data_IF_349736306268
#
_entry.id   IF_349736306268
#
_cell.length_a   1.000
_cell.length_b   1.000
_cell.length_c   1.000
_cell.angle_alpha   90.00
_cell.angle_beta   90.00
_cell.angle_gamma   90.00
#
_symmetry.space_group_name_H-M   'P 1'
#
loop_
_entity.id
_entity.type
_entity.pdbx_description
1 polymer ?
#
# COMPACT_ATOMS: atom_id res chain seq x y z
N UNK A 1 -16.55 -20.51 16.98
CA UNK A 1 -16.23 -20.35 18.43
C UNK A 1 -16.24 -18.72 18.65
N UNK A 2 -15.32 -17.83 18.12
CA UNK A 2 -14.90 -16.86 18.45
C UNK A 2 -16.10 -15.93 18.37
N UNK A 3 -17.16 -15.96 16.96
CA UNK A 3 -18.80 -15.24 17.01
C UNK A 3 -19.87 -15.22 18.68
N UNK A 4 -19.37 -16.52 18.93
CA UNK A 4 -20.29 -17.40 19.98
C UNK A 4 -19.84 -16.59 20.76
N UNK A 5 -18.87 -16.31 21.48
CA UNK A 5 -18.00 -15.68 22.84
C UNK A 5 -17.80 -14.38 22.86
N UNK A 6 -17.91 -14.04 21.84
CA UNK A 6 -18.32 -12.45 21.62
C UNK A 6 -19.69 -11.94 22.42
N UNK A 7 -20.74 -12.66 22.30
CA UNK A 7 -21.95 -12.09 22.41
C UNK A 7 -22.22 -12.51 23.83
N UNK A 8 -21.38 -13.54 24.61
CA UNK A 8 -21.85 -13.85 25.74
C UNK A 8 -20.84 -12.60 27.73
N UNK A 9 -19.72 -12.25 26.48
CA UNK A 9 -18.65 -11.71 27.27
C UNK A 9 -18.67 -10.09 27.45
N UNK A 10 -19.43 -8.85 26.88
CA UNK A 10 -19.02 -7.72 26.60
C UNK A 10 -19.28 -7.05 27.79
N UNK A 11 -20.33 -7.77 29.24
CA UNK A 11 -20.44 -7.49 30.42
C UNK A 11 -18.99 -7.50 31.58
N UNK A 12 -18.70 -7.95 31.11
CA UNK A 12 -17.22 -8.51 32.05
C UNK A 12 -15.70 -8.44 31.19
N UNK A 13 -15.30 -7.24 30.89
CA UNK A 13 -13.96 -6.70 30.80
C UNK A 13 -12.58 -7.41 30.62
N UNK A 14 -12.79 -8.33 32.09
CA UNK A 14 -11.27 -8.75 33.13
C UNK A 14 -11.48 -10.31 32.26
N UNK A 15 -12.51 -10.95 31.79
CA UNK A 15 -12.99 -11.89 31.11
C UNK A 15 -12.90 -12.16 29.91
N UNK A 16 -12.96 -11.04 29.33
CA UNK A 16 -12.08 -10.91 27.71
C UNK A 16 -11.00 -10.73 27.85
N UNK A 17 -10.34 -10.28 28.88
CA UNK A 17 -8.91 -10.15 28.59
C UNK A 17 -8.08 -11.45 29.16
N UNK A 18 -8.60 -12.03 30.23
CA UNK A 18 -8.01 -13.37 30.56
C UNK A 18 -8.11 -14.07 28.74
N UNK A 19 -9.05 -14.10 28.35
CA UNK A 19 -9.07 -15.18 26.85
C UNK A 19 -8.06 -14.63 25.82
N UNK A 20 -8.20 -13.36 25.59
CA UNK A 20 -6.97 -12.68 24.97
C UNK A 20 -5.69 -13.49 25.66
N UNK A 21 -5.19 -13.43 26.51
CA UNK A 21 -4.26 -13.81 26.89
C UNK A 21 -3.87 -15.20 26.57
N UNK A 22 -4.80 -16.40 26.95
CA UNK A 22 -5.05 -17.15 26.87
C UNK A 22 -4.78 -17.45 25.12
N UNK A 23 -5.74 -16.52 24.31
CA UNK A 23 -5.68 -17.31 22.66
C UNK A 23 -3.52 -16.54 22.76
N UNK A 24 -3.02 -15.59 23.19
CA UNK A 24 -2.33 -15.01 22.64
C UNK A 24 -1.09 -16.06 22.92
N UNK A 25 -1.00 -17.07 23.86
CA UNK A 25 -0.16 -17.66 24.57
C UNK A 25 -0.27 -19.05 23.31
N UNK A 26 -1.14 -19.65 22.89
CA UNK A 26 -1.39 -20.53 21.59
C UNK A 26 -0.82 -20.39 20.91
N UNK A 27 -1.13 -19.05 20.54
CA UNK A 27 -0.68 -18.46 18.79
C UNK A 27 1.25 -17.77 19.30
N UNK A 28 1.52 -18.02 20.29
CA UNK A 28 2.92 -17.58 20.45
C UNK A 28 3.82 -18.13 18.98
N UNK A 29 3.84 -19.21 19.06
CA UNK A 29 4.34 -20.62 18.31
C UNK A 29 3.86 -20.47 16.98
N UNK A 30 2.81 -19.96 16.46
CA UNK A 30 2.39 -19.98 15.29
C UNK A 30 1.57 -18.85 14.57
N UNK A 31 2.05 -17.77 15.13
CA UNK A 31 1.63 -16.81 14.76
C UNK A 31 1.97 -15.40 16.09
N UNK A 32 3.33 -14.66 15.79
CA UNK A 32 3.57 -14.16 16.36
C UNK A 32 2.89 -12.54 16.69
N UNK A 33 2.65 -12.50 15.56
CA UNK A 33 1.76 -10.88 14.93
C UNK A 33 0.43 -11.26 16.28
N UNK A 34 -0.63 -12.12 15.61
CA UNK A 34 -1.63 -12.56 15.89
C UNK A 34 -1.59 -12.46 17.76
N UNK A 35 -0.45 -13.13 18.17
CA UNK A 35 -0.08 -13.52 19.34
C UNK A 35 -0.03 -12.26 20.54
N UNK A 36 0.99 -11.60 19.79
CA UNK A 36 1.46 -9.69 20.18
C UNK A 36 0.22 -8.51 20.09
N UNK A 37 -0.69 -8.69 19.70
CA UNK A 37 -1.82 -7.64 18.98
C UNK A 37 -3.14 -8.75 20.32
N UNK A 38 -3.30 -9.96 20.37
CA UNK A 38 -3.97 -10.06 21.47
C UNK A 38 -3.27 -10.18 22.80
N UNK A 39 -2.43 -10.33 23.13
CA UNK A 39 -1.71 -9.63 24.18
C UNK A 39 -1.64 -8.81 24.75
N UNK A 40 -1.84 -7.70 23.85
CA UNK A 40 -2.01 -6.43 23.85
C UNK A 40 -3.26 -5.76 24.48
N UNK A 41 -4.55 -6.30 23.63
CA UNK A 41 -5.70 -6.68 24.07
C UNK A 41 -5.94 -7.27 25.45
N UNK A 42 -5.33 -8.02 25.94
CA UNK A 42 -5.34 -8.51 27.29
C UNK A 42 -4.91 -7.50 27.86
N UNK A 43 -3.81 -6.89 28.00
CA UNK A 43 -3.20 -6.22 29.13
C UNK A 43 -4.24 -4.93 29.02
N UNK A 44 -5.40 -4.27 27.79
CA UNK A 44 -6.07 -3.11 27.83
C UNK A 44 -7.03 -3.00 28.67
N UNK A 45 -7.55 -4.50 28.89
CA UNK A 45 -8.71 -4.75 29.65
C UNK A 45 -8.32 -5.63 31.03
N UNK A 46 -7.14 -6.27 31.23
CA UNK A 46 -6.92 -7.13 32.20
C UNK A 46 -5.71 -6.44 33.05
N UNK A 47 -5.56 -5.84 34.30
CA UNK A 47 -4.03 -5.60 34.75
C UNK A 47 -3.57 -6.21 35.34
N UNK A 48 -4.12 -7.89 35.27
CA UNK A 48 -3.50 -9.21 35.60
C UNK A 48 -2.33 -9.52 34.46
N UNK A 49 -2.72 -9.16 33.44
CA UNK A 49 -2.10 -9.35 31.96
C UNK A 49 -0.74 -9.60 31.94
N UNK A 50 -0.17 -10.40 31.14
CA UNK A 50 1.59 -10.17 30.85
C UNK A 50 1.21 -9.16 29.89
N UNK A 51 2.88 -8.46 30.72
CA UNK A 51 3.08 -7.39 29.07
C UNK A 51 3.33 -7.51 27.93
N UNK A 52 2.75 -6.82 27.21
CA UNK A 52 2.71 -7.10 25.69
C UNK A 52 4.37 -6.86 25.53
N UNK A 53 5.08 -6.77 24.21
CA UNK A 53 6.76 -7.23 23.82
C UNK A 53 6.22 -5.31 23.45
N UNK A 54 5.06 -5.58 22.52
CA UNK A 54 5.31 -4.05 21.84
C UNK A 54 3.50 -3.68 22.02
N UNK A 55 4.16 -2.02 22.15
CA UNK A 55 3.21 -1.40 22.81
C UNK A 55 1.60 -0.59 21.60
N UNK A 56 2.01 -1.28 20.32
CA UNK A 56 1.06 -1.15 19.27
C UNK A 56 0.53 -2.67 18.55
N UNK A 57 -0.86 -2.41 18.07
CA UNK A 57 -1.09 -3.34 17.41
C UNK A 57 -0.62 -3.41 16.55
N UNK A 58 0.27 -4.29 15.59
CA UNK A 58 0.84 -4.44 14.26
C UNK A 58 -0.01 -5.51 13.13
N UNK A 59 -0.18 -5.27 12.16
CA UNK A 59 -1.28 -5.62 11.05
C UNK A 59 -0.09 -6.32 10.15
N UNK A 60 -0.80 -7.29 10.21
CA UNK A 60 -0.30 -8.73 9.23
C UNK A 60 -0.29 -8.37 7.45
N UNK A 61 0.53 -8.64 6.89
CA UNK A 61 0.74 -8.73 5.16
C UNK A 61 0.26 -9.88 4.57
N UNK A 62 -0.74 -10.11 3.60
CA UNK A 62 -0.96 -11.26 3.27
C UNK A 62 0.14 -11.85 2.23
N UNK A 63 0.87 -12.79 2.34
CA UNK A 63 1.49 -13.21 1.05
C UNK A 63 0.48 -13.97 -0.21
N UNK A 64 0.42 -12.86 -1.06
CA UNK A 64 -0.26 -12.70 -2.37
C UNK A 64 0.53 -13.19 -3.90
N UNK A 65 0.17 -13.98 -4.75
CA UNK A 65 0.73 -14.62 -5.84
C UNK A 65 0.20 -13.06 -6.75
N UNK A 66 0.91 -11.57 -6.85
CA UNK A 66 0.56 -10.74 -7.73
C UNK A 66 0.19 -11.02 -9.25
N UNK A 67 0.30 -11.58 -9.73
CA UNK A 67 0.06 -12.20 -11.06
C UNK A 67 -1.73 -12.26 -11.22
N UNK A 68 -1.67 -13.46 -9.69
CA UNK A 68 -3.27 -13.76 -9.55
C UNK A 68 -4.01 -13.20 -9.08
N UNK A 69 -3.48 -11.84 -8.38
CA UNK A 69 -4.22 -10.57 -7.76
C UNK A 69 -5.00 -10.24 -8.89
N UNK A 70 -4.09 -9.59 -9.55
CA UNK A 70 -4.19 -9.04 -10.86
C UNK A 70 -5.13 -9.47 -11.96
N UNK A 71 -5.13 -10.66 -11.79
CA UNK A 71 -5.86 -10.99 -12.63
C UNK A 71 -7.89 -11.42 -12.01
N UNK A 72 -7.75 -11.78 -10.87
CA UNK A 72 -8.67 -11.54 -10.27
C UNK A 72 -9.33 -10.09 -10.11
N UNK A 73 -8.67 -9.30 -9.95
CA UNK A 73 -9.16 -7.88 -9.89
C UNK A 73 -9.74 -7.53 -11.66
N UNK A 74 -8.55 -8.05 -12.83
CA UNK A 74 -9.15 -7.81 -14.04
C UNK A 74 -10.68 -8.57 -14.67
N UNK A 75 -10.50 -9.57 -13.68
CA UNK A 75 -12.21 -10.31 -13.94
C UNK A 75 -13.19 -9.62 -12.82
N UNK A 76 -12.85 -8.96 -12.08
CA UNK A 76 -14.28 -8.15 -11.60
C UNK A 76 -15.21 -7.18 -12.72
N UNK A 77 -14.73 -6.87 -13.74
CA UNK A 77 -14.85 -6.15 -14.95
C UNK A 77 -16.16 -7.14 -15.60
N UNK A 78 -17.01 -6.63 -16.13
CA UNK A 78 -18.19 -7.41 -16.82
C UNK A 78 -18.02 -7.75 -18.29
N UNK A 79 -16.95 -6.15 -18.57
CA UNK A 79 -16.93 -6.62 -20.45
C UNK A 79 -15.05 -5.73 -20.63
N UNK A 80 -14.83 -5.91 -21.56
CA UNK A 80 -13.69 -5.24 -22.20
C UNK A 80 -13.63 -3.74 -22.00
N UNK A 81 -15.20 -3.23 -22.26
CA UNK A 81 -14.81 -1.81 -21.99
C UNK A 81 -14.65 -0.94 -21.01
N UNK A 82 -15.65 -1.29 -20.24
CA UNK A 82 -15.75 -1.14 -18.88
C UNK A 82 -14.01 -1.09 -18.21
N UNK A 83 -13.73 -2.31 -18.37
CA UNK A 83 -12.04 -2.48 -18.06
C UNK A 83 -11.41 -0.90 -18.39
N UNK A 84 -11.19 -0.97 -19.83
CA UNK A 84 -10.96 -0.38 -20.84
C UNK A 84 -10.79 1.34 -20.50
N UNK A 85 -12.20 1.67 -19.72
CA UNK A 85 -12.62 2.92 -19.48
C UNK A 85 -11.94 3.11 -18.22
N UNK A 86 -12.30 2.17 -17.18
CA UNK A 86 -11.82 2.16 -16.08
C UNK A 86 -9.85 2.59 -16.01
N UNK A 87 -8.87 2.27 -16.82
CA UNK A 87 -8.11 2.02 -17.11
C UNK A 87 -7.63 3.72 -17.55
N UNK A 88 -8.31 4.22 -18.23
CA UNK A 88 -8.33 5.36 -19.11
C UNK A 88 -8.57 6.30 -18.37
N UNK A 89 -9.53 6.33 -17.05
CA UNK A 89 -9.92 7.47 -15.82
C UNK A 89 -8.56 7.08 -15.14
N UNK A 90 -8.26 5.87 -14.39
CA UNK A 90 -6.44 6.13 -13.74
C UNK A 90 -6.15 7.02 -14.53
N UNK A 91 -5.57 6.65 -15.84
CA UNK A 91 -4.54 7.32 -16.50
C UNK A 91 -4.71 8.78 -16.66
N UNK A 92 -5.64 9.25 -17.07
CA UNK A 92 -5.84 10.54 -17.01
C UNK A 92 -6.12 11.48 -16.02
N UNK A 93 -5.91 10.69 -14.63
CA UNK A 93 -6.34 11.09 -13.22
C UNK A 93 -5.00 11.78 -12.59
N UNK A 94 -3.84 10.65 -13.45
CA UNK A 94 -2.39 10.61 -12.83
C UNK A 94 -2.18 11.89 -13.83
N UNK A 95 -2.22 13.30 -13.74
CA UNK A 95 -1.78 14.40 -13.98
C UNK A 95 -0.35 15.16 -12.62
N UNK A 96 0.13 15.91 -13.20
CA UNK A 96 0.73 16.69 -11.71
C UNK A 96 0.58 18.36 -12.68
N UNK A 97 -0.46 19.06 -11.66
CA UNK A 97 -1.34 20.37 -11.90
C UNK A 97 -1.71 20.41 -10.57
N UNK A 98 -1.73 21.99 -10.48
CA UNK A 98 -1.97 22.82 -9.55
C UNK A 98 -3.07 22.65 -9.59
N UNK A 99 -4.05 22.87 -10.51
CA UNK A 99 -5.78 22.57 -10.39
C UNK A 99 -6.44 21.10 -10.10
N UNK A 100 -5.26 20.33 -10.88
CA UNK A 100 -5.90 18.72 -10.50
C UNK A 100 -5.93 18.69 -8.65
N UNK A 101 -6.65 17.72 -9.19
CA UNK A 101 -7.43 16.67 -7.41
C UNK A 101 -6.22 16.04 -6.80
N UNK A 102 -5.95 16.47 -5.83
CA UNK A 102 -4.83 15.20 -4.83
C UNK A 102 -6.37 13.92 -5.07
N UNK A 103 -7.35 14.37 -4.38
CA UNK A 103 -8.12 13.45 -3.98
C UNK A 103 -8.23 12.47 -5.36
N UNK A 104 -8.37 12.60 -6.63
CA UNK A 104 -8.42 11.78 -7.64
C UNK A 104 -7.13 10.87 -8.06
N UNK A 105 -6.36 11.65 -7.74
CA UNK A 105 -4.33 10.93 -8.02
C UNK A 105 -3.93 9.91 -6.83
N UNK A 106 -4.32 10.29 -6.00
CA UNK A 106 -4.25 9.52 -4.80
C UNK A 106 -5.20 7.67 -5.37
N UNK A 107 -6.44 8.08 -5.27
CA UNK A 107 -7.25 6.83 -5.99
C UNK A 107 -6.89 6.10 -6.98
N UNK A 108 -6.61 7.30 -8.04
CA UNK A 108 -5.49 6.70 -9.26
C UNK A 108 -4.37 5.53 -8.60
N UNK A 109 -3.94 6.25 -7.72
CA UNK A 109 -2.45 5.63 -7.26
C UNK A 109 -2.77 4.24 -6.35
N UNK A 110 -4.39 4.22 -5.82
CA UNK A 110 -4.54 3.01 -5.22
C UNK A 110 -5.02 1.59 -6.13
N UNK A 111 -5.59 2.30 -7.12
CA UNK A 111 -6.18 2.05 -8.72
C UNK A 111 -5.15 0.96 -9.31
N UNK A 112 -3.77 1.63 -9.30
CA UNK A 112 -2.61 1.64 -9.98
C UNK A 112 -2.24 0.33 -9.67
N UNK A 113 -1.71 0.46 -7.88
CA UNK A 113 -1.21 -0.80 -7.10
C UNK A 113 -2.39 -2.08 -7.31
N UNK A 114 -3.57 -2.01 -7.56
CA UNK A 114 -4.48 -2.84 -8.00
C UNK A 114 -4.43 -3.56 -9.13
N UNK A 115 -4.41 -3.04 -10.15
CA UNK A 115 -3.91 -3.36 -11.48
C UNK A 115 -2.38 -4.02 -11.61
N UNK A 116 -1.53 -3.81 -10.95
CA UNK A 116 -0.58 -4.80 -10.66
C UNK A 116 -0.80 -5.81 -9.73
N UNK A 117 -1.33 -5.93 -8.88
CA UNK A 117 -1.90 -7.38 -8.06
C UNK A 117 -2.06 -6.84 -6.71
N UNK A 118 -0.91 -5.93 -6.12
CA UNK A 118 -0.54 -5.10 -4.89
C UNK A 118 -1.86 -5.25 -3.98
N UNK A 119 -1.37 -4.88 -2.52
CA UNK A 119 -2.74 -4.94 -1.52
C UNK A 119 -2.42 -3.20 -1.51
N UNK A 120 -3.50 -2.73 -1.76
CA UNK A 120 -3.53 -1.36 -2.07
C UNK A 120 -4.46 -0.59 -1.42
N UNK A 121 -3.96 0.11 -0.84
CA UNK A 121 -4.73 1.28 0.77
C UNK A 121 -4.82 3.07 0.04
N UNK A 122 -5.58 3.73 0.83
CA UNK A 122 -5.81 5.05 1.44
C UNK A 122 -5.21 5.42 2.83
N UNK A 123 -4.41 4.72 3.84
CA UNK A 123 -4.89 4.97 4.93
C UNK A 123 -5.21 6.34 5.52
N UNK A 124 -4.70 7.18 5.10
CA UNK A 124 -5.00 8.64 5.55
C UNK A 124 -6.24 8.97 5.47
N UNK A 125 -7.27 8.73 4.14
CA UNK A 125 -8.77 8.58 3.56
C UNK A 125 -9.26 7.95 4.49
N UNK A 126 -8.83 6.49 5.03
CA UNK A 126 -9.02 5.30 5.47
C UNK A 126 -9.64 5.21 6.92
N UNK A 127 -8.58 5.47 7.33
CA UNK A 127 -8.47 5.68 8.80
C UNK A 127 -8.60 7.40 9.51
N UNK A 128 -8.02 8.30 9.13
CA UNK A 128 -7.75 9.48 9.26
C UNK A 128 -6.81 9.57 10.60
N UNK A 129 -5.50 8.69 10.37
CA UNK A 129 -4.71 8.25 11.97
C UNK A 129 -3.45 8.81 11.47
N UNK A 130 -2.99 9.58 10.39
CA UNK A 130 -2.00 10.27 10.10
C UNK A 130 -0.90 9.09 9.66
N UNK A 131 -1.53 8.18 8.59
CA UNK A 131 -1.01 7.36 7.65
C UNK A 131 -0.51 7.83 6.32
N UNK A 132 -0.03 7.17 5.40
CA UNK A 132 0.17 8.43 4.00
C UNK A 132 -0.92 7.95 3.23
N UNK A 133 -0.95 8.58 2.49
CA UNK A 133 -1.76 9.31 1.67
C UNK A 133 -2.16 7.88 0.83
N UNK A 134 -1.49 7.02 0.28
CA UNK A 134 -1.29 5.46 -0.38
C UNK A 134 -0.66 4.44 0.51
N UNK A 135 -0.23 3.26 0.36
CA UNK A 135 0.20 2.36 0.72
C UNK A 135 0.04 1.41 -0.24
N UNK A 136 1.36 0.27 -0.40
CA UNK A 136 1.25 -0.35 -1.31
C UNK A 136 2.49 -1.47 -0.76
N UNK A 137 1.09 -3.22 -0.58
CA UNK A 137 1.88 -4.31 0.24
C UNK A 137 1.93 -5.08 -0.23
N UNK A 138 2.77 -6.15 -0.26
CA UNK A 138 2.83 -7.43 -0.87
C UNK A 138 3.97 -8.31 0.49
N UNK A 139 3.85 -9.36 -0.02
CA UNK A 139 4.59 -9.88 1.30
C UNK A 139 6.10 -9.82 0.92
N UNK A 140 6.71 -9.42 -0.67
CA UNK A 140 8.32 -8.67 -0.65
C UNK A 140 8.21 -7.68 -0.55
N UNK A 141 7.47 -6.58 -0.90
CA UNK A 141 7.86 -5.12 -0.75
C UNK A 141 6.49 -4.71 -0.31
N UNK A 142 7.05 -3.21 0.25
CA UNK A 142 6.42 -2.54 1.25
C UNK A 142 6.48 -0.92 0.13
N UNK A 143 5.63 -0.61 -0.19
CA UNK A 143 6.16 0.90 -0.37
C UNK A 143 4.87 2.58 0.39
N UNK A 144 5.61 2.85 1.20
CA UNK A 144 4.99 4.01 1.53
C UNK A 144 5.24 5.40 0.39
N UNK A 145 3.71 5.98 0.21
CA UNK A 145 3.91 6.76 -0.67
C UNK A 145 2.79 7.94 -0.70
N UNK A 146 3.53 9.22 -1.11
CA UNK A 146 3.22 10.37 -1.03
C UNK A 146 2.86 10.93 -1.89
N UNK A 147 1.60 11.73 -1.93
CA UNK A 147 1.03 12.16 -3.48
C UNK A 147 1.61 14.02 -3.51
N UNK A 148 2.57 14.40 -3.95
CA UNK A 148 2.44 15.95 -4.01
C UNK A 148 2.42 16.24 -5.77
N UNK A 149 1.58 16.10 -5.73
CA UNK A 149 0.87 16.20 -7.38
C UNK A 149 0.94 17.65 -8.16
N UNK A 150 0.28 18.19 -6.76
CA UNK A 150 -0.06 20.04 -7.21
C UNK A 150 1.10 20.95 -6.80
N UNK A 151 2.19 20.39 -6.29
CA UNK A 151 3.40 21.12 -6.19
C UNK A 151 3.66 21.19 -7.68
N UNK A 152 4.26 22.31 -7.47
CA UNK A 152 5.10 23.17 -8.81
C UNK A 152 6.94 23.87 -8.45
N UNK A 153 6.92 23.67 -7.82
CA UNK A 153 8.52 24.14 -6.39
C UNK A 153 9.21 22.55 -6.46
N UNK A 154 10.25 23.05 -6.42
CA UNK A 154 11.08 21.72 -6.02
C UNK A 154 11.09 21.09 -4.92
N UNK A 155 11.41 19.83 -4.67
CA UNK A 155 10.74 19.13 -3.25
C UNK A 155 11.74 19.28 -2.39
N UNK A 156 10.51 20.10 -1.30
CA UNK A 156 11.51 21.31 -0.13
C UNK A 156 11.45 19.63 0.90
N UNK A 157 11.93 20.44 2.10
CA UNK A 157 11.84 19.52 3.45
C UNK A 157 10.87 19.45 4.25
N UNK A 158 9.66 20.15 3.98
CA UNK A 158 8.30 19.20 4.19
C UNK A 158 7.92 18.08 3.51
N UNK A 159 8.27 17.93 2.47
CA UNK A 159 7.25 16.60 1.56
C UNK A 159 8.75 15.90 2.32
N UNK A 160 9.89 16.07 2.33
CA UNK A 160 10.75 14.76 3.31
C UNK A 160 10.59 14.40 4.32
N UNK A 161 9.88 15.37 5.21
CA UNK A 161 9.34 14.88 6.72
C UNK A 161 7.96 14.59 6.76
N UNK A 162 7.24 14.57 5.80
CA UNK A 162 6.03 14.01 5.40
C UNK A 162 5.95 12.71 5.13
N UNK A 163 6.95 12.35 4.40
CA UNK A 163 7.27 10.69 3.98
C UNK A 163 8.04 10.08 5.31
N UNK A 164 8.76 10.85 5.73
CA UNK A 164 9.62 10.64 7.72
C UNK A 164 8.40 9.86 8.41
N UNK A 165 7.50 10.78 8.60
CA UNK A 165 6.16 10.62 9.13
C UNK A 165 5.90 9.52 8.86
N UNK A 166 5.23 9.42 7.48
CA UNK A 166 4.71 7.94 7.19
C UNK A 166 5.16 6.88 6.95
N UNK A 167 6.63 6.86 7.08
CA UNK A 167 7.27 5.63 7.19
C UNK A 167 7.38 5.32 8.76
N UNK A 168 7.10 6.24 9.77
CA UNK A 168 7.31 6.12 11.29
C UNK A 168 6.20 5.66 11.44
N UNK A 169 4.54 6.15 11.09
CA UNK A 169 3.28 5.58 11.06
C UNK A 169 3.88 3.63 10.44
N UNK A 170 3.91 3.88 9.55
CA UNK A 170 4.03 2.48 8.75
C UNK A 170 4.66 1.31 9.74
N UNK A 171 6.00 1.82 10.58
CA UNK A 171 7.08 1.14 11.32
C UNK A 171 5.86 0.90 12.89
N UNK A 172 5.04 1.81 12.93
CA UNK A 172 4.67 1.54 14.18
C UNK A 172 3.11 0.55 13.90
N UNK A 173 2.93 0.74 12.79
CA UNK A 173 1.72 -0.09 12.43
C UNK A 173 1.80 -1.78 11.93
N UNK A 174 3.08 -2.18 10.85
CA UNK A 174 3.45 -3.34 10.61
C UNK A 174 4.54 -4.05 11.36
N UNK A 175 5.13 -3.35 12.35
CA UNK A 175 6.61 -4.09 12.64
C UNK A 175 7.35 -2.97 12.07
N UNK A 176 8.91 -3.58 12.59
CA UNK A 176 10.04 -3.19 11.83
C UNK A 176 11.26 -3.93 10.93
N UNK A 177 9.97 -5.10 10.79
CA UNK A 177 11.02 -6.46 10.18
C UNK A 177 11.27 -6.35 9.16
N UNK A 178 10.75 -5.25 7.67
CA UNK A 178 11.50 -4.81 6.65
C UNK A 178 11.23 -3.20 6.31
N UNK A 179 12.61 -2.71 5.85
CA UNK A 179 11.77 -1.18 5.59
C UNK A 179 11.31 -1.04 4.41
N UNK A 180 10.22 -0.37 4.25
CA UNK A 180 9.39 0.04 3.68
C UNK A 180 10.46 1.22 2.20
N UNK A 181 9.81 1.14 1.34
CA UNK A 181 10.66 2.09 0.13
C UNK A 181 9.52 3.40 0.45
N UNK A 182 10.01 4.27 0.40
CA UNK A 182 9.36 5.43 0.53
C UNK A 182 9.44 6.11 -0.60
N UNK A 183 8.40 6.29 -1.49
CA UNK A 183 7.73 7.28 -2.64
C UNK A 183 7.06 8.40 -2.81
N UNK A 184 7.63 9.27 -3.02
CA UNK A 184 6.85 10.49 -3.61
C UNK A 184 6.44 10.52 -5.06
N UNK A 185 5.52 10.61 -5.46
CA UNK A 185 4.96 11.59 -6.83
C UNK A 185 4.64 13.37 -6.45
N UNK A 186 5.78 13.31 -7.42
CA UNK A 186 5.96 15.00 -7.53
C UNK A 186 6.48 14.79 -8.85
N UNK A 187 6.30 16.28 -9.31
CA UNK A 187 6.79 16.66 -10.89
C UNK A 187 7.68 17.10 -11.10
N UNK A 188 8.63 16.95 -10.04
CA UNK A 188 9.98 17.82 -9.94
C UNK A 188 10.55 16.60 -9.13
N UNK A 189 12.13 16.52 -9.87
CA UNK A 189 13.28 15.53 -8.92
C UNK A 189 14.12 16.23 -8.42
N UNK A 190 14.55 17.54 -8.69
CA UNK A 190 15.11 18.05 -8.05
C UNK A 190 14.78 18.56 -6.71
N UNK A 191 15.76 18.80 -5.64
CA UNK A 191 15.79 18.82 -4.54
C UNK A 191 15.99 20.74 -3.70
N UNK A 192 15.35 20.96 -2.45
CA UNK A 192 15.41 22.10 -2.67
C UNK A 192 16.89 22.31 -1.88
N UNK A 193 17.25 23.50 -1.66
CA UNK A 193 18.92 23.55 -0.41
C UNK A 193 18.41 23.25 0.74
N UNK A 194 19.45 22.45 1.44
CA UNK A 194 19.35 21.90 2.49
C UNK A 194 18.08 20.13 3.01
N UNK A 195 17.40 20.25 1.81
CA UNK A 195 17.15 19.05 1.87
C UNK A 195 17.96 17.52 1.79
N UNK A 196 17.70 17.10 3.01
CA UNK A 196 18.37 15.72 3.31
C UNK A 196 17.71 14.45 3.06
N UNK A 197 18.25 13.55 2.05
CA UNK A 197 17.63 12.24 1.85
C UNK A 197 17.99 11.14 2.12
N UNK A 198 17.45 9.83 2.60
CA UNK A 198 17.49 9.13 2.93
C UNK A 198 17.64 7.38 1.48
N UNK A 199 18.39 6.43 1.92
CA UNK A 199 18.94 5.83 0.35
C UNK A 199 17.61 5.17 0.02
N UNK A 200 16.53 5.29 0.93
CA UNK A 200 15.26 4.64 0.52
C UNK A 200 14.03 5.17 -0.02
N UNK A 201 14.76 6.46 -0.36
CA UNK A 201 13.98 6.80 -0.79
C UNK A 201 13.35 7.52 -1.94
N UNK A 202 12.92 7.37 -2.94
CA UNK A 202 12.19 7.67 -4.28
C UNK A 202 11.63 8.63 -5.12
N UNK A 203 11.16 8.93 -6.22
CA UNK A 203 10.40 9.88 -6.80
C UNK A 203 9.98 9.27 -8.21
N UNK A 204 8.84 9.37 -8.47
CA UNK A 204 8.28 9.25 -9.78
C UNK A 204 7.86 11.16 -10.61
N UNK A 205 8.42 11.12 -11.02
CA UNK A 205 8.93 13.08 -11.75
C UNK A 205 8.13 12.61 -12.98
N UNK A 206 7.65 13.92 -13.60
CA UNK A 206 6.92 13.88 -14.34
C UNK A 206 7.10 13.11 -15.91
N UNK A 207 8.48 12.78 -15.87
CA UNK A 207 9.17 12.53 -17.10
C UNK A 207 9.02 10.75 -16.62
N UNK A 208 9.44 9.82 -15.51
CA UNK A 208 8.90 9.08 -15.18
C UNK A 208 7.19 8.53 -15.18
N UNK A 209 6.23 9.12 -14.71
CA UNK A 209 4.99 9.23 -14.46
C UNK A 209 4.20 9.17 -16.17
N UNK A 210 4.99 10.06 -17.58
CA UNK A 210 4.53 10.38 -18.32
C UNK A 210 4.70 8.97 -18.89
N UNK A 211 6.31 8.08 -18.75
CA UNK A 211 6.23 7.09 -19.36
C UNK A 211 5.37 5.61 -18.64
N UNK A 212 4.74 5.72 -17.35
CA UNK A 212 4.28 4.70 -16.64
C UNK A 212 2.73 5.18 -17.70
N UNK A 213 2.62 5.98 -17.87
CA UNK A 213 1.31 6.36 -18.28
C UNK A 213 0.90 5.48 -19.68
N UNK A 214 2.28 5.88 -20.35
CA UNK A 214 2.17 4.91 -21.61
C UNK A 214 1.94 3.46 -21.68
N UNK A 215 2.91 3.08 -20.57
CA UNK A 215 3.14 1.51 -20.29
C UNK A 215 1.94 1.13 -19.85
N UNK A 216 1.73 1.84 -19.14
CA UNK A 216 -0.46 1.48 -18.97
C UNK A 216 -1.02 1.17 -19.94
N UNK A 217 -1.09 2.35 -20.87
CA UNK A 217 -1.99 2.53 -21.85
C UNK A 217 -1.75 0.93 -22.51
N UNK A 218 -0.12 0.84 -22.65
CA UNK A 218 -0.33 -0.81 -23.67
C UNK A 218 -0.45 -1.39 -22.59
N UNK A 219 -0.46 -1.45 -21.89
CA UNK A 219 -1.05 -2.93 -20.89
C UNK A 219 -2.44 -2.97 -21.08
N UNK A 220 -3.14 -1.52 -21.05
CA UNK A 220 -4.82 -2.47 -20.93
C UNK A 220 -4.97 -2.36 -22.42
N UNK A 221 -4.08 -1.93 -24.05
CA UNK A 221 -4.97 -2.57 -25.15
C UNK A 221 -4.44 -3.97 -24.96
N UNK A 222 -3.13 -4.53 -24.62
CA UNK A 222 -3.19 -6.13 -24.98
C UNK A 222 -4.31 -7.02 -23.86
N UNK A 223 -4.73 -6.56 -22.68
CA UNK A 223 -5.67 -6.72 -21.68
C UNK A 223 -7.26 -7.13 -22.60
N UNK A 224 -7.68 -5.59 -22.99
CA UNK A 224 -8.56 -5.49 -23.63
C UNK A 224 -8.53 -6.29 -25.33
N UNK A 225 -7.53 -6.58 -26.14
CA UNK A 225 -7.84 -7.15 -27.37
C UNK A 225 -7.57 -8.48 -26.78
N UNK A 226 -7.16 -9.26 -25.60
CA UNK A 226 -7.34 -10.81 -25.15
C UNK A 226 -7.79 -10.58 -24.15
N UNK A 227 -9.22 -9.88 -23.54
CA UNK A 227 -10.05 -10.08 -22.30
C UNK A 227 -10.46 -10.95 -21.87
N UNK A 228 -11.28 -12.00 -23.16
CA UNK A 228 -12.13 -12.93 -22.87
C UNK A 228 -11.36 -14.13 -22.89
N UNK A 229 -10.39 -14.33 -23.18
CA UNK A 229 -9.05 -15.41 -23.44
C UNK A 229 -7.87 -15.38 -22.14
N UNK A 230 -8.44 -14.59 -21.45
CA UNK A 230 -6.90 -13.95 -20.70
C UNK A 230 -6.69 -14.99 -19.75
N UNK A 231 -5.19 -15.70 -19.02
CA UNK A 231 -5.04 -16.37 -18.44
C UNK A 231 -4.04 -15.94 -17.94
N UNK A 232 -3.61 -17.03 -17.20
CA UNK A 232 -2.50 -16.15 -15.76
C UNK A 232 -1.33 -16.15 -16.66
N UNK A 233 -0.73 -16.70 -17.72
CA UNK A 233 0.16 -16.69 -18.53
C UNK A 233 0.37 -15.46 -19.39
N UNK A 234 -0.35 -15.40 -20.28
CA UNK A 234 -0.68 -14.20 -21.03
C UNK A 234 -0.76 -13.10 -20.37
N UNK A 235 -1.42 -13.15 -18.81
CA UNK A 235 -1.20 -11.91 -17.93
C UNK A 235 0.24 -11.34 -17.51
N UNK A 236 0.69 -12.40 -17.11
CA UNK A 236 2.44 -12.19 -16.68
C UNK A 236 2.95 -11.57 -17.81
N UNK A 237 3.16 -12.26 -18.70
CA UNK A 237 3.78 -11.34 -20.26
C UNK A 237 3.27 -10.23 -20.47
N UNK A 238 2.10 -9.76 -20.18
CA UNK A 238 1.82 -8.54 -20.57
C UNK A 238 2.28 -7.61 -19.49
N UNK A 239 2.25 -7.79 -18.20
CA UNK A 239 2.93 -7.00 -17.12
C UNK A 239 4.38 -6.93 -17.32
N UNK A 240 4.73 -7.98 -17.56
CA UNK A 240 6.25 -8.46 -17.80
C UNK A 240 6.58 -7.14 -19.05
N UNK A 241 6.19 -7.19 -20.06
CA UNK A 241 6.46 -6.94 -21.34
C UNK A 241 6.12 -5.21 -20.67
N UNK A 242 5.29 -4.45 -20.16
CA UNK A 242 5.04 -3.20 -19.74
C UNK A 242 5.94 -3.20 -18.62
N UNK A 243 6.59 -3.50 -18.07
CA UNK A 243 7.63 -3.48 -16.58
C UNK A 243 6.80 -3.08 -15.49
N UNK A 244 5.75 -3.91 -15.43
CA UNK A 244 4.31 -3.70 -14.23
C UNK A 244 4.81 -4.86 -13.75
N UNK A 245 5.31 -5.62 -13.49
CA UNK A 245 5.68 -6.57 -11.60
C UNK A 245 6.96 -5.66 -11.46
N UNK A 246 6.70 -6.18 -10.01
CA UNK A 246 7.18 -4.99 -8.72
C UNK A 246 8.25 -4.83 -8.90
N UNK A 247 9.37 -5.54 -9.25
CA UNK A 247 10.49 -5.35 -9.21
C UNK A 247 11.14 -5.21 -10.32
N UNK A 248 10.51 -4.69 -11.57
CA UNK A 248 10.62 -4.34 -12.93
C UNK A 248 9.55 -2.42 -12.76
N UNK A 249 8.60 -2.33 -12.02
CA UNK A 249 8.24 -0.98 -12.29
C UNK A 249 8.96 -0.26 -10.81
N UNK A 250 10.04 -0.71 -9.85
CA UNK A 250 11.03 -0.16 -9.46
C UNK A 250 11.95 0.59 -10.33
N UNK A 251 12.28 -0.74 -10.69
CA UNK A 251 13.59 0.13 -11.65
C UNK A 251 13.72 0.83 -12.58
N UNK A 252 12.11 0.54 -13.10
CA UNK A 252 12.37 1.69 -14.26
C UNK A 252 11.50 2.63 -14.07
N UNK A 253 10.72 2.68 -12.67
CA UNK A 253 9.78 4.29 -12.85
C UNK A 253 10.02 5.14 -11.71
N UNK A 254 10.79 4.52 -10.44
CA UNK A 254 11.42 4.83 -9.38
C UNK A 254 12.79 5.80 -9.52
N UNK A 255 12.68 6.46 -10.02
CA UNK A 255 13.90 7.54 -9.24
C UNK A 255 14.26 7.52 -7.85
N UNK A 256 15.85 6.96 -7.56
CA UNK A 256 16.52 7.62 -6.06
C UNK A 256 16.45 8.69 -6.50
N UNK A 257 16.09 9.69 -4.94
CA UNK A 257 16.23 10.61 -4.44
C UNK A 257 18.08 10.86 -3.99
N UNK A 258 18.86 11.79 -4.79
CA UNK A 258 20.17 12.14 -4.71
C UNK A 258 20.21 13.61 -4.39
#
# INVERSE_FOLDING_TARGET
MIQKWKQITEDNSEVLGQIYQEEAEILYNIDRVKSGNLQKLAAEKWDGALKPLNNKIQREVKNIDLVSESYKFIKEFTDKNSYSDFISQTINSLVYDNKSSSESFEESIKQLGNIIGLESQRPEKSWDDGGPDNLWLSSEQYVVIECKNKEVNNINKDDIKQLGHSSQWFTNKYGNHKQPLLLLFHGKKELEHNVQVSNYMYVIDEENLNLLKTKLDNFRELVVNNFNDLNLVTLRQYLNQNNLLIDSFITTYMRKLK
#
